data_IF_588912401499
#
_entry.id   IF_588912401499
#
_cell.length_a   1.000
_cell.length_b   1.000
_cell.length_c   1.000
_cell.angle_alpha   90.00
_cell.angle_beta   90.00
_cell.angle_gamma   90.00
#
_symmetry.space_group_name_H-M   'P 1'
#
loop_
_entity.id
_entity.type
_entity.pdbx_description
1 polymer ?
#
# COMPACT_ATOMS: atom_id res chain seq x y z
N UNK A 1 -4.83 6.75 -21.99
CA UNK A 1 -4.44 5.73 -21.34
C UNK A 1 -5.45 5.51 -20.72
N UNK A 2 -5.80 3.89 -20.48
CA UNK A 2 -6.63 3.37 -19.66
C UNK A 2 -5.75 3.68 -18.14
N UNK A 3 -6.41 4.19 -17.55
CA UNK A 3 -6.12 4.25 -15.96
C UNK A 3 -6.88 3.41 -14.67
N UNK A 4 -6.48 2.23 -14.23
CA UNK A 4 -7.45 2.16 -13.27
C UNK A 4 -7.74 3.02 -11.70
N UNK A 5 -8.97 3.03 -11.45
CA UNK A 5 -9.27 3.52 -10.11
C UNK A 5 -8.51 2.34 -9.06
N UNK A 6 -8.56 3.76 -7.83
CA UNK A 6 -7.83 3.26 -6.80
C UNK A 6 -9.24 2.91 -5.82
N UNK A 7 -9.07 1.75 -5.26
CA UNK A 7 -9.80 1.97 -3.61
C UNK A 7 -9.13 1.29 -2.39
N UNK A 8 -9.08 2.28 -1.92
CA UNK A 8 -8.32 1.62 -0.32
C UNK A 8 -9.15 1.66 0.76
N UNK A 9 -9.11 0.43 1.10
CA UNK A 9 -9.96 -0.07 2.26
C UNK A 9 -9.48 0.76 3.78
N UNK A 10 -10.54 0.57 4.54
CA UNK A 10 -10.27 0.91 6.02
C UNK A 10 -8.86 0.64 6.60
N UNK A 11 -8.84 -0.40 6.73
CA UNK A 11 -7.27 -1.27 7.10
C UNK A 11 -6.15 -0.74 6.50
N UNK A 12 -6.24 0.04 5.30
CA UNK A 12 -4.97 0.47 4.60
C UNK A 12 -4.69 1.85 4.76
N UNK A 13 -5.93 2.41 5.44
CA UNK A 13 -5.87 3.94 5.75
C UNK A 13 -5.36 3.34 7.36
N UNK A 14 -5.70 3.00 8.03
CA UNK A 14 -5.40 2.75 9.44
C UNK A 14 -3.66 2.48 9.38
N UNK A 15 -3.53 1.78 8.75
CA UNK A 15 -2.37 1.30 8.62
C UNK A 15 -1.27 2.36 8.39
N UNK A 16 -1.79 3.59 6.99
CA UNK A 16 -1.30 4.80 6.55
C UNK A 16 -1.00 6.01 7.60
N UNK A 17 -2.30 5.73 8.72
CA UNK A 17 -1.81 6.80 9.75
C UNK A 17 -0.99 6.30 10.95
N UNK A 18 -1.24 5.36 11.12
CA UNK A 18 -0.12 4.76 11.86
C UNK A 18 1.49 4.70 11.46
N UNK A 19 1.46 4.25 10.42
CA UNK A 19 2.66 4.76 9.61
C UNK A 19 3.76 6.34 9.88
N UNK A 20 2.65 7.05 9.33
CA UNK A 20 2.69 8.36 9.24
C UNK A 20 2.94 9.20 10.80
N UNK A 21 2.07 8.94 11.64
CA UNK A 21 2.24 9.13 13.09
C UNK A 21 3.35 8.92 13.16
N UNK A 22 4.04 7.20 13.10
CA UNK A 22 5.29 7.05 13.56
C UNK A 22 6.46 8.06 13.05
N UNK A 23 6.11 7.96 11.72
CA UNK A 23 7.38 8.72 11.20
C UNK A 23 7.78 10.44 11.18
N UNK A 24 6.21 10.47 12.20
CA UNK A 24 5.94 11.95 12.18
C UNK A 24 6.88 12.56 13.94
N UNK A 25 6.46 11.54 14.52
CA UNK A 25 7.27 11.47 16.00
C UNK A 25 9.33 11.96 15.85
N UNK A 26 9.24 10.96 14.86
CA UNK A 26 10.97 10.47 14.71
C UNK A 26 11.15 12.22 14.31
N UNK A 27 10.88 12.40 13.05
CA UNK A 27 10.44 13.97 12.31
C UNK A 27 9.39 14.18 11.60
N UNK A 28 8.67 15.37 11.71
CA UNK A 28 7.82 15.74 10.65
C UNK A 28 8.08 15.94 9.20
N UNK A 29 9.37 15.92 8.64
CA UNK A 29 9.50 15.89 7.77
C UNK A 29 9.61 14.16 6.95
N UNK A 30 9.89 13.30 7.50
CA UNK A 30 10.20 11.80 7.16
C UNK A 30 8.60 11.64 7.26
N UNK A 31 7.58 11.60 7.86
CA UNK A 31 6.49 11.44 7.67
C UNK A 31 5.22 12.22 6.30
N UNK A 32 6.15 13.34 6.36
CA UNK A 32 5.81 14.27 4.94
C UNK A 32 6.28 12.97 3.73
N UNK A 33 7.61 12.70 3.67
CA UNK A 33 8.50 12.14 2.62
C UNK A 33 7.70 10.88 2.63
N UNK A 34 6.99 10.50 3.94
CA UNK A 34 6.41 8.75 3.84
C UNK A 34 5.08 9.04 2.66
N UNK A 35 4.36 10.03 3.35
CA UNK A 35 3.09 9.86 2.43
C UNK A 35 3.44 10.35 0.77
N UNK A 36 4.26 11.06 0.51
CA UNK A 36 4.66 11.26 -0.78
C UNK A 36 5.37 10.06 -1.22
N UNK A 37 5.85 9.50 -0.86
CA UNK A 37 6.58 8.06 -1.93
C UNK A 37 5.16 6.98 -1.92
N UNK A 38 4.54 6.54 -0.54
CA UNK A 38 3.24 6.46 -0.76
C UNK A 38 2.45 6.54 -1.89
N UNK A 39 1.90 7.77 -2.15
CA UNK A 39 0.92 8.41 -3.05
C UNK A 39 1.60 8.11 -4.46
N UNK A 40 3.08 8.63 -4.54
CA UNK A 40 3.62 8.23 -5.80
C UNK A 40 3.29 6.78 -6.84
N UNK A 41 4.00 5.54 -5.43
CA UNK A 41 3.64 4.40 -5.69
C UNK A 41 2.03 3.96 -5.96
N UNK A 42 0.99 4.86 -5.36
CA UNK A 42 -0.52 4.47 -5.71
C UNK A 42 -0.39 4.62 -7.03
N UNK A 43 0.00 6.01 -7.38
CA UNK A 43 -0.20 6.51 -8.76
C UNK A 43 0.10 5.96 -9.79
N UNK A 44 1.56 5.18 -9.48
CA UNK A 44 1.80 3.95 -10.33
C UNK A 44 1.50 2.42 -10.53
N UNK A 45 0.53 1.87 -9.36
CA UNK A 45 -0.27 1.07 -9.58
C UNK A 45 -1.50 1.51 -10.25
N UNK A 46 -2.03 2.80 -10.70
CA UNK A 46 -3.39 3.24 -11.31
C UNK A 46 -2.84 3.18 -12.64
N UNK A 47 -1.54 3.06 -13.06
CA UNK A 47 -1.02 3.10 -14.74
C UNK A 47 -0.49 1.35 -14.83
N UNK A 48 0.11 0.58 -13.77
CA UNK A 48 0.82 -0.60 -14.02
C UNK A 48 0.04 -1.48 -12.84
N UNK A 49 -0.61 -2.12 -12.28
CA UNK A 49 -1.19 -2.39 -11.54
C UNK A 49 -0.99 -4.46 -12.04
N UNK A 50 -0.43 -5.24 -12.78
CA UNK A 50 -0.36 -6.02 -13.10
C UNK A 50 1.33 -6.93 -12.65
N UNK A 51 1.70 -6.61 -11.24
CA UNK A 51 2.63 -7.42 -10.32
C UNK A 51 2.43 -8.99 -10.11
N UNK A 52 3.48 -9.48 -10.17
CA UNK A 52 3.56 -11.13 -9.53
C UNK A 52 2.58 -11.15 -8.35
N UNK A 53 1.20 -12.11 -8.75
CA UNK A 53 -0.04 -12.64 -7.02
C UNK A 53 1.50 -13.52 -6.55
N UNK A 54 1.45 -12.96 -5.08
CA UNK A 54 2.18 -13.70 -4.26
C UNK A 54 1.32 -14.91 -4.02
N UNK A 55 0.13 -14.90 -3.29
CA UNK A 55 -0.87 -16.11 -3.13
C UNK A 55 -2.06 -15.70 -3.37
N UNK A 56 -3.04 -16.93 -3.25
CA UNK A 56 -4.25 -16.50 -3.75
C UNK A 56 -4.76 -15.29 -5.08
N UNK A 57 -5.20 -14.04 -4.53
CA UNK A 57 -5.05 -13.57 -5.88
C UNK A 57 -4.23 -11.57 -5.27
N UNK A 58 -3.74 -12.01 -4.25
CA UNK A 58 -2.80 -10.67 -3.85
C UNK A 58 -1.92 -10.28 -4.50
N UNK A 59 -1.55 -9.19 -5.18
CA UNK A 59 -0.19 -8.52 -5.49
C UNK A 59 0.35 -7.76 -4.48
N UNK A 60 1.56 -7.39 -4.50
CA UNK A 60 2.50 -6.78 -3.70
C UNK A 60 3.52 -6.13 -4.00
N UNK A 61 3.35 -4.29 -3.67
CA UNK A 61 4.01 -3.83 -3.85
C UNK A 61 4.75 -2.92 -3.22
N UNK A 62 6.06 -2.83 -3.23
CA UNK A 62 7.02 -2.80 -2.29
C UNK A 62 7.11 -1.03 -2.58
N UNK A 63 6.89 0.38 -1.16
CA UNK A 63 7.48 1.52 -0.84
C UNK A 63 8.41 1.63 -1.28
N UNK A 64 9.19 1.86 -2.35
CA UNK A 64 10.91 1.91 -2.30
C UNK A 64 11.05 3.16 -0.98
N UNK A 65 12.48 3.22 -0.43
CA UNK A 65 13.28 4.00 0.56
C UNK A 65 12.20 3.45 2.30
N UNK A 66 11.68 2.55 2.51
CA UNK A 66 10.48 2.73 3.44
C UNK A 66 10.11 1.00 3.09
N UNK A 67 10.45 0.19 5.15
CA UNK A 67 10.58 -0.87 4.74
C UNK A 67 8.26 -1.33 4.69
N UNK A 68 8.08 -1.03 4.07
CA UNK A 68 6.54 -1.00 3.79
C UNK A 68 6.13 -1.74 2.49
N UNK A 69 4.90 -2.74 2.31
CA UNK A 69 4.60 -3.01 1.11
C UNK A 69 3.46 -3.11 1.09
N UNK A 70 2.64 -2.32 -0.21
CA UNK A 70 0.71 -2.33 -0.55
C UNK A 70 0.52 -3.54 -0.72
N UNK A 71 -0.37 -4.57 0.08
CA UNK A 71 -1.11 -5.27 -0.48
C UNK A 71 -2.24 -5.18 -1.11
N UNK A 72 -2.87 -5.85 -2.47
CA UNK A 72 -3.89 -5.00 -3.16
C UNK A 72 -4.15 -6.29 -3.71
N UNK A 73 -5.51 -6.25 -4.77
CA UNK A 73 -5.78 -7.11 -5.25
C UNK A 73 -6.03 -6.10 -6.77
N UNK A 74 -6.27 -6.87 -7.86
CA UNK A 74 -6.74 -6.77 -8.85
C UNK A 74 -7.99 -6.95 -9.63
N UNK A 75 -9.11 -5.91 -9.92
CA UNK A 75 -10.21 -6.37 -10.46
C UNK A 75 -10.18 -6.10 -12.01
N UNK A 76 -9.77 -6.92 -12.73
CA UNK A 76 -9.38 -6.46 -14.68
C UNK A 76 -10.91 -5.92 -15.03
N UNK A 77 -11.92 -6.41 -14.83
CA UNK A 77 -13.29 -6.54 -15.75
C UNK A 77 -13.68 -5.30 -14.95
N UNK A 78 -13.70 -4.70 -13.99
CA UNK A 78 -13.77 -3.21 -13.25
C UNK A 78 -13.11 -2.22 -13.32
N UNK A 79 -11.86 -2.48 -13.67
CA UNK A 79 -10.60 -1.98 -13.84
C UNK A 79 -10.31 -1.02 -12.34
N UNK A 80 -10.35 -1.80 -11.39
CA UNK A 80 -10.06 -1.52 -9.88
C UNK A 80 -9.33 -2.20 -9.15
N UNK A 81 -8.39 -1.22 -8.90
CA UNK A 81 -7.09 -1.72 -7.83
C UNK A 81 -7.87 -1.48 -6.16
N UNK A 82 -7.93 -2.54 -5.38
CA UNK A 82 -7.95 -2.47 -4.16
C UNK A 82 -6.83 -3.00 -3.58
N UNK A 83 -6.69 -1.69 -2.50
CA UNK A 83 -5.71 -1.86 -1.65
C UNK A 83 -6.07 -2.27 -0.21
N UNK A 84 -5.32 -3.28 0.30
CA UNK A 84 -6.18 -3.88 1.22
C UNK A 84 -5.35 -3.36 2.61
N UNK A 85 -3.89 -3.21 2.90
CA UNK A 85 -3.07 -2.74 3.78
C UNK A 85 -1.63 -2.02 3.10
N UNK A 86 -1.12 -1.67 4.41
CA UNK A 86 -0.11 -0.81 3.60
C UNK A 86 1.17 -1.28 4.80
N UNK A 87 1.63 -2.19 4.74
CA UNK A 87 2.26 -3.41 6.19
C UNK A 87 3.67 -2.95 5.99
N UNK A 88 4.24 -3.05 7.45
CA UNK A 88 5.28 -2.64 7.53
C UNK A 88 5.91 -4.04 7.19
N UNK A 89 7.35 -4.28 6.35
CA UNK A 89 7.70 -5.41 6.30
C UNK A 89 8.76 -5.88 6.89
N UNK A 90 9.20 -5.06 8.22
CA UNK A 90 9.46 -6.23 9.89
C UNK A 90 8.89 -6.27 10.08
N UNK A 91 7.59 -5.98 10.54
CA UNK A 91 6.81 -6.32 11.62
C UNK A 91 6.32 -7.96 11.15
N UNK A 92 6.27 -9.08 12.43
CA UNK A 92 6.23 -10.28 12.02
C UNK A 92 4.87 -10.68 11.68
N UNK A 93 4.42 -11.21 10.55
CA UNK A 93 3.13 -11.35 9.87
C UNK A 93 1.87 -11.94 10.70
N UNK A 94 2.51 -12.79 11.51
CA UNK A 94 1.46 -13.49 13.00
C UNK A 94 0.91 -12.05 13.94
N UNK A 95 1.36 -10.61 13.05
CA UNK A 95 0.68 -9.43 14.00
C UNK A 95 -0.48 -9.22 12.75
N UNK A 96 -0.88 -9.59 11.85
CA UNK A 96 -2.09 -9.34 10.91
C UNK A 96 -3.22 -9.50 11.54
N UNK A 97 -4.17 -9.26 11.71
CA UNK A 97 -5.58 -9.40 11.52
C UNK A 97 -6.03 -10.38 10.82
N UNK A 98 -6.79 -11.45 10.96
CA UNK A 98 -7.06 -12.55 10.09
C UNK A 98 -7.83 -11.68 9.69
N UNK A 99 -8.14 -11.81 8.53
CA UNK A 99 -9.49 -11.24 7.82
C UNK A 99 -10.35 -12.34 7.51
#
# INVERSE_FOLDING_TARGET
MKSFSIRVLKSAVADLDEAYEYYTDINPKLGERFIKIVNATINDLKKYPYYQIRYDSFRMKVINKFPYVIHYTLDEKKQIVFIYGIRNSYQNPKKYPKV
#
